data_IF_045759870034
#
_entry.id   IF_045759870034
#
_cell.length_a   1.000
_cell.length_b   1.000
_cell.length_c   1.000
_cell.angle_alpha   90.00
_cell.angle_beta   90.00
_cell.angle_gamma   90.00
#
_symmetry.space_group_name_H-M   'P 1'
#
loop_
_entity.id
_entity.type
_entity.pdbx_description
1 polymer ?
#
# COMPACT_ATOMS: atom_id res chain seq x y z
N UNK A 1 -26.66 -11.42 -31.19
CA UNK A 1 -26.13 -12.10 -30.61
C UNK A 1 -26.00 -10.94 -29.65
N UNK A 2 -26.31 -11.00 -28.25
CA UNK A 2 -26.29 -10.33 -27.46
C UNK A 2 -25.04 -9.38 -27.02
N UNK A 3 -24.83 -8.06 -27.52
CA UNK A 3 -23.67 -7.51 -26.88
C UNK A 3 -23.55 -6.95 -25.47
N UNK A 4 -24.91 -7.15 -24.61
CA UNK A 4 -24.69 -6.72 -23.64
C UNK A 4 -23.95 -7.63 -22.47
N UNK A 5 -23.12 -8.92 -23.23
CA UNK A 5 -22.51 -10.09 -22.23
C UNK A 5 -21.18 -10.12 -22.34
N UNK A 6 -20.82 -9.12 -23.58
CA UNK A 6 -19.34 -8.81 -23.64
C UNK A 6 -19.07 -7.73 -22.83
N UNK A 7 -19.88 -6.44 -22.64
CA UNK A 7 -19.81 -5.43 -21.87
C UNK A 7 -19.75 -5.98 -20.13
N UNK A 8 -19.55 -6.89 -19.86
CA UNK A 8 -19.57 -7.55 -18.23
C UNK A 8 -18.62 -7.95 -18.23
N UNK A 9 -17.48 -8.78 -19.09
CA UNK A 9 -16.38 -9.24 -18.85
C UNK A 9 -14.93 -8.27 -19.05
N UNK A 10 -15.65 -7.02 -19.92
CA UNK A 10 -14.18 -6.34 -19.81
C UNK A 10 -14.71 -4.82 -18.65
N UNK A 11 -15.08 -5.50 -17.06
CA UNK A 11 -15.02 -4.51 -16.37
C UNK A 11 -14.68 -4.60 -14.70
N UNK A 12 -13.42 -5.30 -14.94
CA UNK A 12 -12.36 -5.58 -14.11
C UNK A 12 -10.74 -5.46 -13.80
N UNK A 13 -10.77 -5.03 -15.19
CA UNK A 13 -9.00 -4.76 -16.33
C UNK A 13 -8.75 -3.79 -16.70
N UNK A 14 -8.49 -2.35 -16.12
CA UNK A 14 -8.30 -0.80 -16.29
C UNK A 14 -8.20 -0.29 -15.72
N UNK A 15 -6.79 -0.44 -14.68
CA UNK A 15 -5.87 0.26 -14.07
C UNK A 15 -4.42 0.17 -14.13
N UNK A 16 -3.83 -0.77 -15.10
CA UNK A 16 -2.87 -1.09 -15.43
C UNK A 16 -1.96 -0.58 -16.20
N UNK A 17 -2.31 0.95 -16.31
CA UNK A 17 -1.76 1.74 -17.70
C UNK A 17 -0.88 2.35 -17.33
N UNK A 18 0.16 1.92 -17.66
CA UNK A 18 1.76 2.64 -17.91
C UNK A 18 3.35 1.68 -16.62
N UNK A 19 3.21 0.82 -16.53
CA UNK A 19 3.92 -0.14 -15.75
C UNK A 19 4.78 -0.75 -16.30
N UNK A 20 4.33 -1.58 -17.35
CA UNK A 20 5.24 -3.03 -17.62
C UNK A 20 6.58 -2.14 -18.94
N UNK A 21 7.27 -1.03 -18.82
CA UNK A 21 8.46 -0.27 -19.39
C UNK A 21 9.15 0.04 -18.20
N UNK A 22 8.22 0.96 -17.29
CA UNK A 22 9.19 1.73 -16.69
C UNK A 22 10.00 0.97 -15.35
N UNK A 23 9.07 -0.05 -14.96
CA UNK A 23 9.57 -0.87 -13.66
C UNK A 23 10.72 -2.44 -14.19
N UNK A 24 11.70 -2.08 -13.93
CA UNK A 24 12.60 -2.96 -14.53
C UNK A 24 12.61 -4.39 -13.74
N UNK A 25 13.15 -5.64 -14.12
CA UNK A 25 12.50 -6.56 -13.88
C UNK A 25 12.74 -7.39 -12.46
N UNK A 26 13.92 -6.67 -11.64
CA UNK A 26 13.56 -7.15 -10.60
C UNK A 26 12.31 -6.64 -9.04
N UNK A 27 11.79 -5.72 -9.61
CA UNK A 27 10.52 -5.32 -9.29
C UNK A 27 9.77 -6.23 -9.61
N UNK A 28 9.56 -6.37 -10.79
CA UNK A 28 7.85 -6.98 -11.34
C UNK A 28 8.03 -8.43 -10.45
N UNK A 29 9.63 -9.00 -10.18
CA UNK A 29 9.60 -10.64 -9.45
C UNK A 29 9.17 -10.49 -8.34
N UNK A 30 9.72 -9.34 -7.48
CA UNK A 30 9.24 -9.15 -6.42
C UNK A 30 7.97 -9.07 -5.71
N UNK A 31 7.26 -7.74 -6.96
CA UNK A 31 5.68 -7.82 -6.82
C UNK A 31 4.93 -8.79 -7.28
N UNK A 32 5.35 -9.72 -7.91
CA UNK A 32 4.67 -10.95 -8.51
C UNK A 32 4.72 -11.93 -7.13
N UNK A 33 5.72 -12.23 -6.86
CA UNK A 33 5.92 -13.20 -5.69
C UNK A 33 5.18 -12.50 -4.25
N UNK A 34 5.27 -11.55 -4.14
CA UNK A 34 4.55 -10.22 -2.78
C UNK A 34 2.81 -11.10 -3.14
N UNK A 35 2.16 -11.07 -4.68
CA UNK A 35 0.67 -11.46 -5.36
C UNK A 35 0.40 -12.64 -4.86
N UNK A 36 1.34 -13.92 -5.19
CA UNK A 36 1.95 -15.06 -5.10
C UNK A 36 0.92 -15.55 -4.18
N UNK A 37 2.02 -14.89 -2.70
CA UNK A 37 2.40 -15.32 -1.85
C UNK A 37 1.49 -14.93 -0.59
N UNK A 38 0.89 -13.50 -0.82
CA UNK A 38 0.58 -12.53 0.70
C UNK A 38 -0.85 -13.47 0.93
N UNK A 39 -1.56 -14.31 0.33
CA UNK A 39 -2.85 -15.43 1.13
C UNK A 39 -2.14 -16.05 2.61
N UNK A 40 -0.46 -16.18 2.24
CA UNK A 40 -0.18 -17.29 2.97
C UNK A 40 0.52 -16.93 4.15
N UNK A 41 0.43 -15.48 4.51
CA UNK A 41 1.32 -14.64 5.17
C UNK A 41 0.37 -15.10 6.61
N UNK A 42 1.28 -15.25 7.70
CA UNK A 42 0.57 -16.23 8.84
C UNK A 42 1.44 -15.32 10.24
N UNK A 43 2.54 -14.01 9.71
CA UNK A 43 3.07 -13.30 11.02
C UNK A 43 2.67 -11.89 10.29
N UNK A 44 2.41 -11.25 11.48
CA UNK A 44 2.69 -9.80 11.20
C UNK A 44 3.43 -9.11 12.48
N UNK A 45 4.38 -8.54 12.27
CA UNK A 45 5.62 -8.06 12.65
C UNK A 45 5.63 -6.33 12.61
N UNK A 46 5.39 -5.65 13.87
CA UNK A 46 5.16 -4.22 13.64
C UNK A 46 6.10 -3.25 14.52
N UNK A 47 7.03 -2.86 13.84
CA UNK A 47 8.11 -2.65 14.87
C UNK A 47 9.03 -2.98 15.80
N UNK A 48 9.37 -4.45 14.66
CA UNK A 48 9.78 -5.50 15.23
C UNK A 48 9.45 -6.38 16.58
N UNK A 49 7.62 -6.32 16.63
CA UNK A 49 6.94 -7.00 17.77
C UNK A 49 6.05 -7.95 16.78
N UNK A 50 6.29 -8.86 17.16
CA UNK A 50 4.96 -9.83 16.39
C UNK A 50 4.10 -9.68 17.36
N UNK A 51 2.45 -9.32 16.51
CA UNK A 51 1.62 -8.44 16.82
C UNK A 51 0.39 -9.70 16.87
N UNK A 52 0.68 -10.67 15.62
CA UNK A 52 -0.68 -11.25 15.67
C UNK A 52 0.29 -12.60 14.73
N UNK A 53 0.05 -14.31 14.37
CA UNK A 53 0.17 -14.93 14.33
C UNK A 53 -0.57 -15.94 14.16
N UNK A 54 -0.37 -17.18 12.74
CA UNK A 54 -1.63 -17.98 12.58
C UNK A 54 -3.12 -16.88 11.58
N UNK A 55 -3.77 -17.52 11.97
CA UNK A 55 -5.38 -17.66 11.63
C UNK A 55 -5.45 -16.19 12.27
N UNK A 56 -4.74 -15.62 12.93
CA UNK A 56 -5.07 -13.86 13.42
C UNK A 56 -4.41 -13.09 12.92
N UNK A 57 -3.56 -13.31 11.73
CA UNK A 57 -2.74 -12.79 11.14
C UNK A 57 -3.95 -12.01 10.02
N UNK A 58 -4.12 -13.01 9.32
CA UNK A 58 -5.29 -12.65 8.54
C UNK A 58 -6.40 -11.85 8.10
N UNK A 59 -7.36 -11.37 8.57
CA UNK A 59 -8.40 -10.21 8.73
C UNK A 59 -7.21 -8.90 8.16
N UNK A 60 -5.71 -8.61 8.87
CA UNK A 60 -5.06 -8.03 8.93
C UNK A 60 -3.77 -7.63 7.26
N UNK A 61 -4.17 -8.58 6.55
CA UNK A 61 -3.46 -9.03 5.27
C UNK A 61 -4.32 -8.20 4.59
N UNK A 62 -3.83 -7.38 3.86
CA UNK A 62 -4.67 -6.93 2.18
C UNK A 62 -4.89 -7.84 1.16
N UNK A 63 -5.69 -8.11 0.30
CA UNK A 63 -6.12 -9.01 -0.58
C UNK A 63 -5.06 -8.56 -1.71
N UNK A 64 -5.16 -7.06 -1.85
CA UNK A 64 -4.72 -6.51 -2.95
C UNK A 64 -3.82 -5.34 -2.49
N UNK A 65 -2.41 -5.82 -2.01
CA UNK A 65 -1.43 -5.18 -1.31
C UNK A 65 -1.27 -4.04 -2.44
N UNK A 66 -1.43 -4.05 -3.66
CA UNK A 66 -0.52 -3.24 -4.78
C UNK A 66 -1.62 -2.88 -5.78
N UNK A 67 -2.30 -2.08 -5.69
CA UNK A 67 -3.49 -1.92 -6.83
C UNK A 67 -2.70 -0.42 -7.76
N UNK A 68 -2.36 0.64 -6.80
CA UNK A 68 -1.42 1.42 -7.82
C UNK A 68 -0.38 2.04 -7.33
N UNK A 69 0.64 2.11 -7.94
CA UNK A 69 2.26 2.53 -7.55
C UNK A 69 2.35 3.37 -8.18
N UNK A 70 3.08 4.69 -6.65
CA UNK A 70 4.24 5.85 -7.28
C UNK A 70 5.48 6.00 -6.76
N UNK A 71 5.97 6.29 -7.67
CA UNK A 71 8.01 6.72 -7.30
C UNK A 71 8.24 7.92 -6.33
N UNK A 72 8.07 7.42 -5.10
CA UNK A 72 8.52 8.79 -4.39
C UNK A 72 10.18 9.15 -4.41
N UNK A 73 10.54 10.00 -4.82
CA UNK A 73 11.40 10.53 -4.54
C UNK A 73 12.39 11.02 -3.47
N UNK A 74 13.50 11.12 -3.39
CA UNK A 74 14.22 11.69 -2.32
C UNK A 74 13.49 12.91 -1.96
N UNK A 75 13.27 13.71 -2.82
CA UNK A 75 12.99 15.16 -2.41
C UNK A 75 11.11 14.78 -1.72
N UNK A 76 10.28 14.48 -2.40
CA UNK A 76 9.25 14.27 -1.77
C UNK A 76 8.92 13.52 -0.61
N UNK A 77 9.97 11.96 -0.53
CA UNK A 77 9.62 11.66 0.75
C UNK A 77 10.39 12.71 2.07
N UNK A 78 10.85 13.74 1.64
CA UNK A 78 11.08 14.79 2.61
C UNK A 78 9.75 15.44 3.35
N UNK A 79 8.93 15.50 2.55
CA UNK A 79 7.43 15.94 3.02
C UNK A 79 6.53 14.80 3.89
N UNK A 80 7.09 14.17 3.80
CA UNK A 80 6.43 13.12 4.57
C UNK A 80 7.70 13.02 6.45
N UNK A 81 7.09 12.93 7.41
CA UNK A 81 7.39 12.54 8.49
C UNK A 81 8.97 11.85 8.68
N UNK A 82 9.90 12.26 8.96
CA UNK A 82 11.46 11.35 8.88
C UNK A 82 11.04 10.33 9.35
N UNK A 83 10.84 9.76 10.27
CA UNK A 83 10.49 8.61 10.56
C UNK A 83 9.39 8.21 10.21
N UNK A 84 9.13 6.70 10.56
CA UNK A 84 7.84 6.12 9.58
C UNK A 84 6.98 5.98 11.16
N UNK A 85 5.57 6.33 10.88
CA UNK A 85 4.61 6.10 12.48
C UNK A 85 4.64 4.79 12.78
N UNK A 86 4.51 3.35 11.63
CA UNK A 86 5.06 2.24 11.46
C UNK A 86 6.25 1.06 10.79
N UNK A 87 6.53 0.60 11.33
CA UNK A 87 7.57 -0.57 10.55
C UNK A 87 5.85 -2.15 10.58
N UNK A 88 5.59 -2.24 9.39
CA UNK A 88 5.05 -3.74 9.23
C UNK A 88 5.58 -4.97 8.47
N UNK A 89 6.22 -6.14 9.01
CA UNK A 89 6.62 -6.61 8.25
C UNK A 89 5.28 -7.85 8.24
N UNK A 90 5.44 -8.30 6.77
CA UNK A 90 4.72 -9.59 6.70
C UNK A 90 5.69 -10.79 6.32
N UNK A 91 4.93 -11.80 6.59
CA UNK A 91 6.07 -13.15 7.09
C UNK A 91 5.04 -14.44 6.99
N UNK A 92 5.90 -14.93 6.18
CA UNK A 92 5.41 -16.58 6.21
C UNK A 92 6.31 -17.35 6.77
N UNK A 93 5.99 -18.45 7.76
CA UNK A 93 6.74 -19.79 8.54
C UNK A 93 7.98 -18.63 9.06
N UNK A 94 7.59 -17.46 9.99
CA UNK A 94 8.83 -17.06 10.24
C UNK A 94 9.71 -16.02 9.36
N UNK A 95 9.74 -16.28 7.73
CA UNK A 95 10.66 -15.59 7.17
C UNK A 95 10.17 -14.34 6.60
N UNK A 96 10.53 -13.39 6.30
CA UNK A 96 9.65 -12.08 5.81
C UNK A 96 9.49 -12.16 4.63
N UNK A 97 8.33 -12.09 3.93
CA UNK A 97 7.66 -11.91 2.40
C UNK A 97 8.35 -10.32 2.11
N UNK A 98 7.58 -9.26 2.65
CA UNK A 98 7.57 -7.90 2.78
C UNK A 98 7.39 -6.78 3.85
N UNK A 99 7.74 -5.66 3.76
CA UNK A 99 7.86 -5.05 4.48
C UNK A 99 7.60 -3.69 4.20
N UNK A 100 6.71 -2.99 4.80
CA UNK A 100 5.49 -1.47 4.25
C UNK A 100 6.37 -0.38 5.78
N UNK A 101 6.52 0.76 5.40
CA UNK A 101 6.24 2.34 6.27
C UNK A 101 5.44 2.79 6.19
N UNK A 102 4.47 2.88 7.41
CA UNK A 102 3.31 3.72 7.26
C UNK A 102 3.75 5.34 7.87
N UNK A 103 3.43 5.99 6.45
CA UNK A 103 4.25 7.64 6.12
C UNK A 103 3.22 8.43 6.40
N UNK A 104 3.86 9.15 7.78
CA UNK A 104 2.97 10.56 7.75
C UNK A 104 2.67 11.67 6.98
N UNK A 105 2.07 12.38 6.22
CA UNK A 105 2.41 13.47 5.67
C UNK A 105 2.74 14.51 6.79
N UNK A 106 3.85 15.42 6.37
CA UNK A 106 4.68 16.50 7.34
C UNK A 106 4.40 18.02 7.32
N UNK A 107 3.18 18.16 6.11
CA UNK A 107 3.08 19.40 5.71
C UNK A 107 1.42 19.81 6.17
N UNK A 108 0.69 21.09 5.80
CA UNK A 108 -1.01 21.21 5.99
C UNK A 108 -1.93 20.66 4.55
N UNK A 109 -2.50 20.55 5.31
CA UNK A 109 -3.54 20.16 3.78
C UNK A 109 -3.51 20.69 2.72
N UNK A 110 -3.59 22.02 2.47
CA UNK A 110 -3.23 22.92 1.37
C UNK A 110 -2.10 22.08 0.74
N UNK A 111 -1.03 21.76 1.42
CA UNK A 111 0.25 21.41 0.93
C UNK A 111 0.12 19.75 0.29
N UNK A 112 -0.95 19.08 0.93
CA UNK A 112 -1.06 17.78 0.61
C UNK A 112 -2.00 17.62 -0.58
N UNK A 113 -2.90 18.70 -0.89
CA UNK A 113 -3.93 18.68 -1.90
C UNK A 113 -3.03 19.24 -3.28
N UNK A 114 -1.88 20.22 -3.12
CA UNK A 114 -1.00 20.25 -3.87
C UNK A 114 -0.36 19.22 -4.35
N UNK A 115 -0.08 18.49 -3.50
CA UNK A 115 0.94 17.32 -3.40
C UNK A 115 0.20 16.46 -4.65
N UNK A 116 -1.25 15.79 -4.00
CA UNK A 116 -2.38 15.56 -5.16
C UNK A 116 -1.92 15.69 -6.26
N UNK A 117 -2.96 17.25 -6.32
CA UNK A 117 -2.96 17.55 -7.88
C UNK A 117 -1.71 17.49 -8.73
N UNK A 118 -0.37 17.76 -8.37
CA UNK A 118 0.51 18.21 -8.87
C UNK A 118 1.47 16.08 -9.23
N UNK A 119 0.68 15.91 -8.93
CA UNK A 119 0.59 13.78 -9.22
C UNK A 119 -0.59 13.01 -10.52
N UNK A 120 -1.34 13.89 -10.53
CA UNK A 120 -2.31 13.79 -10.79
C UNK A 120 -3.21 12.84 -10.29
N UNK A 121 -3.46 12.56 -9.48
CA UNK A 121 -3.77 11.47 -8.64
C UNK A 121 -5.37 12.15 -8.44
N UNK A 122 -6.17 11.33 -8.81
CA UNK A 122 -7.50 11.52 -8.90
C UNK A 122 -8.10 11.30 -7.01
N UNK A 123 -9.27 12.63 -6.56
CA UNK A 123 -9.88 12.47 -5.53
C UNK A 123 -10.10 10.72 -5.19
N UNK A 124 -10.64 10.66 -6.08
CA UNK A 124 -11.11 8.37 -5.61
C UNK A 124 -10.14 7.88 -5.34
N UNK A 125 -8.87 8.15 -6.04
CA UNK A 125 -7.48 6.96 -5.87
C UNK A 125 -6.98 7.67 -4.48
N UNK A 126 -7.06 8.94 -4.49
CA UNK A 126 -6.45 8.70 -2.99
C UNK A 126 -7.64 9.04 -1.53
N UNK A 127 -8.86 8.73 -2.09
CA UNK A 127 -9.68 8.33 -0.72
C UNK A 127 -10.31 6.94 -1.05
N UNK A 128 -9.77 5.92 -1.56
CA UNK A 128 -9.98 4.43 -1.84
C UNK A 128 -8.65 4.17 -1.38
N UNK A 129 -6.95 4.61 -1.53
CA UNK A 129 -6.17 4.24 -1.35
C UNK A 129 -5.04 5.14 -0.38
N UNK A 130 -5.49 5.95 0.51
CA UNK A 130 -4.63 7.02 1.75
C UNK A 130 -5.97 7.03 2.90
N UNK A 131 -5.57 6.63 4.07
CA UNK A 131 -6.47 6.98 4.80
C UNK A 131 -5.65 7.99 5.97
N UNK A 132 -6.47 8.35 7.44
CA UNK A 132 -5.95 9.53 8.19
C UNK A 132 -5.54 9.00 9.34
N UNK A 133 -4.10 9.23 10.03
CA UNK A 133 -3.96 8.82 11.36
C UNK A 133 -3.56 10.03 12.08
N UNK A 134 -4.22 10.32 13.12
CA UNK A 134 -3.92 11.74 14.35
C UNK A 134 -4.56 12.65 13.66
N UNK A 135 -5.44 12.49 12.52
CA UNK A 135 -6.13 14.23 11.40
C UNK A 135 -4.93 14.03 10.55
N UNK A 136 -4.36 13.72 10.17
CA UNK A 136 -3.51 13.60 9.12
C UNK A 136 -3.25 12.33 8.17
N UNK A 137 -3.06 13.09 6.79
CA UNK A 137 -2.74 11.78 5.60
C UNK A 137 -1.87 11.11 6.11
N UNK A 138 -2.08 9.84 5.69
CA UNK A 138 -1.18 8.97 5.99
C UNK A 138 -1.22 7.99 4.46
N UNK A 139 0.06 7.18 4.18
CA UNK A 139 0.44 6.59 2.78
C UNK A 139 1.30 5.44 3.25
N UNK A 140 0.79 4.20 2.66
CA UNK A 140 1.45 2.71 2.89
C UNK A 140 2.73 2.88 1.69
N UNK A 141 4.38 3.07 2.01
CA UNK A 141 5.66 2.82 1.61
C UNK A 141 5.91 1.68 1.35
N UNK A 142 6.53 1.53 0.55
CA UNK A 142 8.05 0.32 0.22
C UNK A 142 9.28 0.19 0.16
N UNK A 143 9.50 0.80 1.46
CA UNK A 143 11.21 1.19 1.43
C UNK A 143 11.84 0.49 0.56
N UNK A 144 11.87 -0.60 0.43
CA UNK A 144 13.25 -1.35 -0.53
C UNK A 144 12.98 -0.77 -1.93
N UNK A 145 11.70 -0.56 -2.57
CA UNK A 145 11.42 -0.07 -4.08
C UNK A 145 11.45 1.60 -3.86
N UNK A 146 10.89 2.26 -2.97
CA UNK A 146 10.76 3.36 -3.10
C UNK A 146 9.94 3.72 -3.13
N UNK A 147 8.48 3.39 -3.49
CA UNK A 147 7.14 3.16 -3.87
C UNK A 147 6.06 3.94 -2.66
N UNK A 148 5.22 4.52 -2.89
CA UNK A 148 4.01 4.61 -2.26
C UNK A 148 2.94 3.15 -3.17
N UNK A 149 2.59 2.44 -2.33
CA UNK A 149 1.60 1.52 -2.45
C UNK A 149 0.32 2.37 -2.32
N UNK A 150 -0.51 2.81 -3.38
CA UNK A 150 -1.56 3.13 -3.49
C UNK A 150 -2.80 1.52 -3.31
N UNK A 151 -2.83 0.95 -1.97
CA UNK A 151 -3.66 -0.24 -1.97
C UNK A 151 -4.53 -0.37 -1.50
N UNK A 152 -5.86 -0.97 -1.35
CA UNK A 152 -6.84 -1.18 -0.26
C UNK A 152 -6.11 -1.31 1.03
N UNK A 153 -6.42 -0.16 1.67
CA UNK A 153 -6.09 -0.07 3.07
C UNK A 153 -6.97 -0.55 3.91
N UNK A 154 -7.71 -0.70 4.05
CA UNK A 154 -8.74 -1.09 5.06
C UNK A 154 -8.60 -2.15 6.41
N UNK A 155 -7.60 -3.63 5.69
CA UNK A 155 -6.63 -4.21 6.88
C UNK A 155 -5.83 -3.62 7.54
N UNK A 156 -4.98 -2.15 6.70
CA UNK A 156 -4.00 -1.65 7.67
C UNK A 156 -4.54 -0.99 8.31
N UNK A 157 -5.83 0.46 8.26
CA UNK A 157 -6.39 0.59 9.15
C UNK A 157 -6.97 0.18 10.16
N UNK A 158 -7.38 -0.72 10.25
CA UNK A 158 -7.71 -1.88 11.36
C UNK A 158 -6.94 -2.60 12.12
N UNK A 159 -5.63 -2.98 11.40
CA UNK A 159 -4.36 -2.82 11.81
C UNK A 159 -3.62 -2.06 12.98
N UNK A 160 -3.96 -0.53 12.63
CA UNK A 160 -3.13 0.50 13.39
C UNK A 160 -4.43 0.61 14.24
N UNK A 161 -6.01 0.53 13.87
CA UNK A 161 -6.96 0.85 15.40
C UNK A 161 -6.47 -0.01 16.32
N UNK A 162 -6.41 -1.18 15.83
CA UNK A 162 -5.83 -2.31 17.03
C UNK A 162 -4.69 -1.99 17.92
N UNK A 163 -3.62 -1.42 17.83
CA UNK A 163 -2.78 -0.96 17.94
C UNK A 163 -2.80 0.36 19.16
N UNK A 164 -3.28 0.87 18.54
CA UNK A 164 -4.09 2.33 19.94
C UNK A 164 -4.75 1.75 20.56
N UNK A 165 -5.39 0.56 20.83
CA UNK A 165 -6.38 -0.25 21.97
C UNK A 165 -5.31 -0.71 23.23
#
# INVERSE_FOLDING_TARGET
MNWKLIGNIIGFLLVIILGVFIFGDSFQKQLTNVMNDIGQVDEIVVDGTTVFEGEQAKPYVEKNPVSFIMELSKKERKQFVNAPLYEIEYRIDGKKLYNVHILQWGGDEEEWQQWIAQHHLDDTIVSTYSFRKDGRPVVIYWPKNRYILWADTEATERLLEQLDE
#
